data_IF_364701370112
#
_entry.id   IF_364701370112
#
_cell.length_a   1.000
_cell.length_b   1.000
_cell.length_c   1.000
_cell.angle_alpha   90.00
_cell.angle_beta   90.00
_cell.angle_gamma   90.00
#
_symmetry.space_group_name_H-M   'P 1'
#
loop_
_entity.id
_entity.type
_entity.pdbx_description
1 polymer ?
#
# COMPACT_ATOMS: atom_id res chain seq x y z
N UNK A 1 -3.94 -25.56 11.39
CA UNK A 1 -2.78 -24.19 10.55
C UNK A 1 -3.24 -23.93 9.33
N UNK A 2 -3.57 -22.57 9.15
CA UNK A 2 -3.60 -21.96 7.46
C UNK A 2 -2.64 -21.84 6.72
N UNK A 3 -2.59 -21.79 5.67
CA UNK A 3 -1.42 -20.62 5.08
C UNK A 3 -2.25 -20.47 3.65
N UNK A 4 -2.15 -19.36 3.26
CA UNK A 4 -2.82 -18.77 2.48
C UNK A 4 -1.65 -17.70 1.37
N UNK A 5 -1.48 -18.07 0.16
CA UNK A 5 -1.28 -16.92 -1.25
C UNK A 5 -2.44 -16.36 -1.62
N UNK A 6 -1.82 -14.78 -1.40
CA UNK A 6 -3.15 -13.95 -1.83
C UNK A 6 -1.97 -13.01 -2.59
N UNK A 7 -3.09 -12.43 -3.72
CA UNK A 7 -3.12 -11.02 -4.60
C UNK A 7 -3.36 -10.09 -4.10
N UNK A 8 -2.47 -9.16 -4.01
CA UNK A 8 -3.32 -8.03 -3.18
C UNK A 8 -3.28 -6.44 -4.34
N UNK A 9 -4.15 -5.95 -4.34
CA UNK A 9 -4.65 -5.09 -5.01
C UNK A 9 -4.79 -3.70 -4.11
N UNK A 10 -3.65 -2.61 -3.94
CA UNK A 10 -3.65 -1.47 -3.44
C UNK A 10 -3.55 -0.05 -3.62
N UNK A 11 -3.60 1.14 -3.38
CA UNK A 11 -3.53 2.18 -4.11
C UNK A 11 -3.88 3.63 -3.09
N UNK A 12 -3.80 4.79 -3.65
CA UNK A 12 -4.06 5.80 -3.49
C UNK A 12 -4.45 6.76 -4.32
N UNK A 13 -5.39 7.59 -4.02
CA UNK A 13 -6.36 8.81 -4.72
C UNK A 13 -6.07 10.24 -4.60
N UNK A 14 -5.45 10.59 -4.68
CA UNK A 14 -5.25 12.18 -3.68
C UNK A 14 -5.45 13.29 -4.82
N UNK A 15 -6.69 13.86 -4.32
CA UNK A 15 -6.55 15.47 -5.75
C UNK A 15 -5.45 16.18 -5.19
N UNK A 16 -5.01 17.63 -6.07
CA UNK A 16 -4.79 18.84 -5.54
C UNK A 16 -5.23 19.35 -4.06
N UNK A 17 -4.03 19.66 -3.37
CA UNK A 17 -4.23 20.25 -1.73
C UNK A 17 -4.43 22.05 -2.05
N UNK A 18 -4.97 22.20 -1.18
CA UNK A 18 -5.39 24.04 -1.28
C UNK A 18 -5.08 24.51 0.08
N UNK A 19 -3.99 25.69 -0.33
CA UNK A 19 -3.47 26.49 0.27
C UNK A 19 -4.25 27.96 0.19
N UNK A 20 -4.71 28.45 1.19
CA UNK A 20 -5.46 29.71 1.48
C UNK A 20 -6.46 29.82 0.35
N UNK A 21 -6.86 28.98 0.01
CA UNK A 21 -8.44 28.50 -1.38
C UNK A 21 -7.51 28.77 -2.90
N UNK A 22 -6.24 28.09 -3.09
CA UNK A 22 -5.89 28.20 -4.22
C UNK A 22 -5.50 26.42 -3.96
N UNK A 23 -5.50 26.09 -5.57
CA UNK A 23 -4.75 24.90 -5.44
C UNK A 23 -3.19 24.87 -5.56
N UNK A 24 -2.62 23.76 -4.95
CA UNK A 24 -1.46 23.42 -4.67
C UNK A 24 -1.16 22.16 -5.71
N UNK A 25 -0.89 22.74 -7.26
CA UNK A 25 -1.02 21.98 -8.49
C UNK A 25 -0.01 20.53 -8.25
N UNK A 26 1.15 20.80 -7.36
CA UNK A 26 2.44 20.37 -7.35
C UNK A 26 1.82 18.95 -5.54
N UNK A 27 0.98 18.69 -5.66
CA UNK A 27 0.83 17.81 -4.46
C UNK A 27 -0.43 16.73 -4.67
N UNK A 28 -1.10 16.47 -5.81
CA UNK A 28 -1.74 15.13 -6.53
C UNK A 28 -1.09 14.06 -6.44
N UNK A 29 -1.56 13.25 -6.04
CA UNK A 29 -1.11 11.52 -6.47
C UNK A 29 -2.36 10.81 -6.27
N UNK A 30 -1.70 9.92 -8.00
CA UNK A 30 -2.71 8.22 -7.58
C UNK A 30 -1.83 7.38 -8.06
N UNK A 31 -1.82 6.48 -7.01
CA UNK A 31 -1.17 5.34 -7.06
C UNK A 31 -1.69 3.94 -7.15
N UNK A 32 -1.13 2.94 -7.74
CA UNK A 32 -1.76 1.50 -7.98
C UNK A 32 -0.32 0.69 -7.76
N UNK A 33 -0.87 -0.37 -6.68
CA UNK A 33 0.55 -1.49 -6.46
C UNK A 33 -0.47 -2.55 -6.59
N UNK A 34 0.23 -3.40 -6.86
CA UNK A 34 -0.16 -4.81 -7.02
C UNK A 34 0.90 -6.18 -6.46
N UNK A 35 0.62 -6.81 -5.90
CA UNK A 35 1.89 -8.08 -4.94
C UNK A 35 1.30 -8.87 -4.47
N UNK A 36 2.05 -10.02 -4.06
CA UNK A 36 1.69 -11.60 -3.61
C UNK A 36 1.58 -11.03 -1.68
N UNK A 37 1.11 -12.13 -1.25
CA UNK A 37 1.09 -11.56 0.47
C UNK A 37 0.73 -12.93 0.86
N UNK A 38 1.81 -13.40 1.44
CA UNK A 38 1.49 -14.78 2.34
C UNK A 38 1.38 -14.64 3.95
N UNK A 39 0.14 -15.15 3.93
CA UNK A 39 -0.36 -15.13 5.59
C UNK A 39 -0.48 -16.86 5.94
N UNK A 40 0.21 -16.79 7.44
CA UNK A 40 0.22 -17.80 7.80
C UNK A 40 -1.18 -17.96 9.46
N UNK A 41 -1.30 -18.81 9.98
CA UNK A 41 -2.06 -18.50 11.31
C UNK A 41 -1.97 -20.30 12.10
N UNK A 42 -1.66 -20.16 13.52
CA UNK A 42 -1.48 -21.47 13.87
C UNK A 42 -2.15 -21.32 15.76
N UNK A 43 -3.53 -21.46 15.89
CA UNK A 43 -3.74 -21.13 17.21
C UNK A 43 -4.24 -19.77 17.06
N UNK A 44 -3.71 -19.12 18.56
CA UNK A 44 -3.94 -17.75 18.45
C UNK A 44 -2.54 -17.05 18.10
N UNK A 45 -2.13 -17.14 17.09
CA UNK A 45 -1.02 -16.21 16.40
C UNK A 45 -1.12 -16.46 15.06
N UNK A 46 -0.81 -15.38 14.45
CA UNK A 46 -1.23 -15.25 12.99
C UNK A 46 0.05 -14.12 12.69
N UNK A 47 0.21 -14.18 11.08
CA UNK A 47 1.65 -13.79 10.60
C UNK A 47 1.59 -13.42 9.20
N UNK A 48 1.73 -12.41 8.56
CA UNK A 48 1.86 -12.01 7.16
C UNK A 48 2.66 -11.17 6.50
N UNK A 49 3.16 -11.31 5.18
CA UNK A 49 4.30 -10.57 4.72
C UNK A 49 3.76 -10.53 3.40
N UNK A 50 4.00 -9.25 2.52
CA UNK A 50 3.44 -8.84 1.46
C UNK A 50 4.93 -8.03 0.38
N UNK A 51 4.80 -8.38 -0.52
CA UNK A 51 5.57 -7.38 -1.36
C UNK A 51 4.84 -6.60 -2.45
N UNK A 52 4.86 -5.31 -2.67
CA UNK A 52 3.75 -4.62 -3.63
C UNK A 52 4.68 -4.01 -4.50
N UNK A 53 4.18 -3.79 -5.59
CA UNK A 53 5.08 -3.13 -6.98
C UNK A 53 4.05 -2.51 -7.47
N UNK A 54 4.46 -1.10 -8.23
CA UNK A 54 3.84 -0.05 -8.51
C UNK A 54 3.40 -0.58 -10.01
N UNK A 55 2.17 -0.63 -10.45
CA UNK A 55 1.46 -1.03 -11.62
C UNK A 55 1.17 0.42 -12.32
N UNK A 56 1.10 1.91 -11.77
CA UNK A 56 1.03 2.86 -11.83
C UNK A 56 0.84 3.98 -11.23
N UNK A 57 1.57 4.68 -11.32
CA UNK A 57 2.38 5.67 -10.55
C UNK A 57 1.85 7.54 -11.39
N UNK A 58 1.10 7.99 -11.01
CA UNK A 58 0.49 9.58 -11.50
C UNK A 58 0.59 10.84 -10.80
N UNK A 59 1.83 11.19 -10.32
CA UNK A 59 1.67 12.46 -9.77
C UNK A 59 2.09 13.56 -10.17
N UNK A 60 1.35 14.87 -9.56
CA UNK A 60 1.28 16.49 -10.64
C UNK A 60 2.47 16.96 -10.42
N UNK A 61 3.52 16.61 -9.76
CA UNK A 61 4.91 17.28 -9.84
C UNK A 61 6.28 15.78 -9.35
N UNK A 62 7.12 16.33 -9.49
CA UNK A 62 8.68 15.79 -8.29
C UNK A 62 7.86 15.07 -7.26
N UNK A 63 7.76 14.14 -6.74
CA UNK A 63 7.29 13.43 -5.95
C UNK A 63 8.19 12.34 -5.47
N UNK A 64 8.31 12.06 -4.07
CA UNK A 64 8.93 11.28 -3.99
C UNK A 64 8.13 9.74 -3.82
N UNK A 65 8.32 8.55 -4.65
CA UNK A 65 7.45 7.61 -4.78
C UNK A 65 8.05 6.43 -4.54
N UNK A 66 7.67 5.01 -3.81
CA UNK A 66 7.81 4.07 -3.66
C UNK A 66 8.33 2.83 -4.80
N UNK A 67 9.19 2.35 -5.17
CA UNK A 67 9.47 1.60 -6.35
C UNK A 67 9.06 0.09 -5.77
N UNK A 68 8.93 0.22 -4.55
CA UNK A 68 8.01 -1.37 -4.51
C UNK A 68 7.93 -0.58 -2.50
N UNK A 69 6.70 -1.81 -2.04
CA UNK A 69 6.35 -1.55 -0.75
C UNK A 69 6.57 -3.30 -0.28
N UNK A 70 7.05 -3.24 1.13
CA UNK A 70 7.19 -3.94 2.08
C UNK A 70 5.89 -4.31 3.33
N UNK A 71 5.23 -5.17 3.55
CA UNK A 71 4.39 -5.15 4.34
C UNK A 71 4.51 -6.31 5.43
N UNK A 72 4.80 -6.41 6.69
CA UNK A 72 5.02 -7.30 7.71
C UNK A 72 3.92 -7.04 8.89
N UNK A 73 3.15 -8.34 9.27
CA UNK A 73 2.15 -8.12 10.58
C UNK A 73 2.47 -9.18 11.43
N UNK A 74 1.78 -9.05 12.77
CA UNK A 74 1.70 -10.39 13.57
C UNK A 74 0.74 -9.85 14.41
N UNK A 75 -0.26 -11.00 14.41
CA UNK A 75 -1.43 -10.49 15.92
C UNK A 75 -1.23 -11.97 16.90
N UNK A 76 -1.67 -11.85 17.66
CA UNK A 76 -2.00 -12.57 19.09
C UNK A 76 -3.59 -12.62 19.32
N UNK A 77 -4.44 -13.24 19.78
CA UNK A 77 -5.61 -13.48 20.09
C UNK A 77 -5.54 -13.48 21.72
N UNK A 78 -5.90 -12.79 22.34
CA UNK A 78 -5.88 -12.81 23.98
C UNK A 78 -6.99 -13.68 24.24
#
# INVERSE_FOLDING_TARGET
MIIGLQCIASGEHKGVDRFRGKPAEDTGITSIFLGPRLVASRGRLSAEVAADFPVKINNTALQVVPDYRLQGAISFHF
#
